data_IF_898530844497
#
_entry.id   IF_898530844497
#
_cell.length_a   1.000
_cell.length_b   1.000
_cell.length_c   1.000
_cell.angle_alpha   90.00
_cell.angle_beta   90.00
_cell.angle_gamma   90.00
#
_symmetry.space_group_name_H-M   'P 1'
#
loop_
_entity.id
_entity.type
_entity.pdbx_description
1 polymer ?
#
# COMPACT_ATOMS: atom_id res chain seq x y z
N UNK A 1 30.06 27.55 55.43
CA UNK A 1 28.91 26.73 55.20
C UNK A 1 28.08 26.99 53.68
N UNK A 2 27.50 25.75 52.67
CA UNK A 2 26.69 25.67 51.30
C UNK A 2 26.83 26.55 50.45
N UNK A 3 26.71 25.83 49.11
CA UNK A 3 26.52 24.58 48.81
C UNK A 3 26.29 24.82 47.04
N UNK A 4 26.91 23.48 46.58
CA UNK A 4 26.90 23.09 45.12
C UNK A 4 26.01 23.17 44.71
N UNK A 5 25.31 23.64 43.49
CA UNK A 5 23.97 23.39 42.73
C UNK A 5 24.96 23.35 41.15
N UNK A 6 24.81 21.45 41.27
CA UNK A 6 24.23 21.17 39.43
C UNK A 6 22.85 21.31 38.78
N UNK A 7 23.34 22.14 38.08
CA UNK A 7 21.80 21.84 36.80
C UNK A 7 21.71 20.61 36.32
N UNK A 8 21.23 19.42 36.29
CA UNK A 8 20.45 18.35 35.28
C UNK A 8 19.49 18.40 34.58
N UNK A 9 20.27 18.20 33.04
CA UNK A 9 18.79 17.96 31.97
C UNK A 9 18.22 16.59 32.55
N UNK A 10 16.88 17.27 32.10
CA UNK A 10 15.97 16.54 32.11
C UNK A 10 15.73 15.41 31.46
N UNK A 11 16.36 14.28 31.32
CA UNK A 11 15.80 12.96 29.43
C UNK A 11 14.47 12.65 30.08
N UNK A 12 13.59 13.04 29.35
CA UNK A 12 12.23 12.26 28.95
C UNK A 12 13.04 10.69 28.43
N UNK A 13 12.58 9.82 29.44
CA UNK A 13 12.88 8.55 29.12
C UNK A 13 11.68 8.03 28.81
N UNK A 14 11.51 7.64 27.31
CA UNK A 14 10.43 6.59 27.01
C UNK A 14 10.73 4.79 27.56
N UNK A 15 9.59 5.14 28.43
CA UNK A 15 9.01 3.52 29.59
C UNK A 15 9.30 2.55 28.20
N UNK A 16 9.56 1.85 28.74
CA UNK A 16 9.77 -0.03 28.44
C UNK A 16 8.03 -0.30 27.15
N UNK A 17 8.17 -0.92 26.21
CA UNK A 17 7.31 -1.67 26.20
C UNK A 17 7.71 -2.81 25.80
N UNK A 18 8.30 -3.42 27.26
CA UNK A 18 8.59 -4.86 27.06
C UNK A 18 7.43 -5.93 27.53
N UNK A 19 6.62 -6.08 26.73
CA UNK A 19 5.58 -6.86 26.68
C UNK A 19 6.30 -8.37 26.38
N UNK A 20 6.47 -8.86 27.01
CA UNK A 20 7.22 -11.26 26.65
C UNK A 20 5.56 -11.49 26.36
N UNK A 21 4.99 -11.31 25.21
CA UNK A 21 4.31 -12.56 25.03
C UNK A 21 4.84 -13.65 24.13
N UNK A 22 5.11 -14.49 25.12
CA UNK A 22 5.78 -15.95 24.64
C UNK A 22 4.18 -16.50 24.79
N UNK A 23 3.62 -16.75 23.00
CA UNK A 23 3.18 -17.61 22.59
C UNK A 23 3.56 -18.60 21.88
N UNK A 24 3.15 -19.70 22.22
CA UNK A 24 3.97 -21.38 21.85
C UNK A 24 2.77 -21.69 21.27
N UNK A 25 2.98 -21.03 19.59
CA UNK A 25 2.62 -21.97 18.78
C UNK A 25 2.67 -23.13 18.28
N UNK A 26 1.31 -24.35 18.85
CA UNK A 26 1.90 -25.65 18.70
C UNK A 26 1.36 -25.69 17.06
N UNK A 27 2.43 -25.76 16.48
CA UNK A 27 1.79 -26.67 14.98
C UNK A 27 1.26 -28.01 14.93
N UNK A 28 0.10 -28.04 15.58
CA UNK A 28 -0.30 -29.79 14.88
C UNK A 28 -0.57 -29.44 13.84
N UNK A 29 -0.08 -31.07 12.80
CA UNK A 29 -0.78 -30.73 11.37
C UNK A 29 -1.95 -31.77 10.98
N UNK A 30 -2.96 -30.71 10.32
CA UNK A 30 -3.92 -31.80 9.77
C UNK A 30 -3.46 -32.95 8.68
N UNK A 31 -3.73 -34.47 8.79
CA UNK A 31 -3.71 -34.90 8.34
C UNK A 31 -5.58 -34.75 7.09
N UNK A 32 -4.92 -34.56 5.65
CA UNK A 32 -6.20 -34.84 5.15
C UNK A 32 -5.48 -35.24 3.68
N UNK A 33 -6.34 -36.33 3.79
CA UNK A 33 -6.44 -37.19 2.52
C UNK A 33 -6.92 -36.96 1.42
N UNK A 34 -6.28 -36.54 0.59
CA UNK A 34 -6.96 -35.80 -0.85
C UNK A 34 -7.45 -37.45 -1.60
N UNK A 35 -8.66 -37.04 -2.15
CA UNK A 35 -9.08 -38.11 -2.71
C UNK A 35 -8.98 -37.49 -4.34
N UNK A 36 -8.37 -38.33 -5.55
CA UNK A 36 -8.38 -38.17 -6.36
C UNK A 36 -9.38 -39.00 -7.03
N UNK A 37 -10.27 -37.76 -8.20
CA UNK A 37 -11.32 -38.42 -8.80
C UNK A 37 -11.19 -37.99 -10.24
N UNK A 38 -10.86 -39.45 -11.13
CA UNK A 38 -10.68 -38.86 -12.38
C UNK A 38 -11.60 -38.90 -13.21
N UNK A 39 -12.44 -37.67 -13.91
CA UNK A 39 -13.47 -38.24 -15.08
C UNK A 39 -12.94 -37.65 -16.28
N UNK A 40 -12.39 -38.84 -17.28
CA UNK A 40 -12.34 -39.12 -18.56
C UNK A 40 -13.48 -38.74 -19.57
N UNK A 41 -13.45 -37.60 -20.25
CA UNK A 41 -14.12 -37.28 -20.71
C UNK A 41 -13.83 -37.17 -22.47
N UNK A 42 -14.03 -38.27 -23.22
CA UNK A 42 -13.55 -38.73 -24.49
C UNK A 42 -13.97 -37.38 -25.46
N UNK A 43 -12.72 -37.53 -26.58
CA UNK A 43 -13.30 -36.83 -27.74
C UNK A 43 -13.60 -37.62 -28.49
N UNK A 44 -15.03 -37.07 -29.36
CA UNK A 44 -15.74 -37.72 -30.80
C UNK A 44 -15.41 -36.41 -31.50
N UNK A 45 -14.85 -36.82 -32.52
CA UNK A 45 -15.15 -35.93 -34.15
C UNK A 45 -16.29 -36.42 -34.44
N UNK A 46 -16.95 -35.53 -35.39
CA UNK A 46 -17.46 -35.67 -36.90
C UNK A 46 -17.72 -34.60 -37.60
N UNK A 47 -17.02 -34.50 -38.54
CA UNK A 47 -16.92 -33.85 -39.76
C UNK A 47 -18.49 -33.65 -40.27
N UNK A 48 -18.80 -32.00 -41.23
CA UNK A 48 -19.19 -32.01 -42.48
C UNK A 48 -18.89 -30.35 -42.87
N UNK A 49 -18.67 -29.57 -43.97
CA UNK A 49 -17.96 -28.71 -44.62
C UNK A 49 -19.90 -28.16 -45.63
N UNK A 50 -19.88 -27.72 -46.74
CA UNK A 50 -19.96 -26.24 -46.32
C UNK A 50 -21.52 -25.26 -46.84
N UNK A 51 -21.44 -24.39 -47.23
CA UNK A 51 -21.80 -23.57 -48.28
C UNK A 51 -22.48 -21.66 -48.20
N UNK A 52 -21.79 -20.92 -48.97
CA UNK A 52 -22.21 -20.03 -49.47
C UNK A 52 -23.05 -18.39 -48.41
N UNK A 53 -22.35 -17.28 -48.79
CA UNK A 53 -22.28 -15.82 -48.91
C UNK A 53 -23.86 -15.54 -48.86
N UNK A 54 -24.05 -14.56 -48.26
CA UNK A 54 -24.69 -13.03 -48.89
C UNK A 54 -26.03 -12.60 -48.08
N UNK A 55 -25.17 -11.65 -47.81
CA UNK A 55 -26.77 -10.44 -48.51
C UNK A 55 -26.34 -9.11 -47.28
N UNK A 56 -26.16 -7.97 -48.35
CA UNK A 56 -26.11 -6.58 -47.87
C UNK A 56 -27.33 -5.84 -47.48
N UNK A 57 -27.18 -4.98 -46.63
CA UNK A 57 -27.62 -3.93 -46.87
C UNK A 57 -27.45 -2.70 -46.51
N UNK A 58 -27.04 -1.80 -47.67
CA UNK A 58 -26.38 -0.33 -47.57
C UNK A 58 -27.96 0.91 -46.96
N UNK A 59 -27.45 2.07 -46.59
CA UNK A 59 -28.42 3.05 -46.99
C UNK A 59 -27.68 4.38 -46.73
N UNK A 60 -27.89 4.92 -47.80
CA UNK A 60 -27.29 5.97 -48.41
C UNK A 60 -27.28 7.64 -47.59
N UNK A 61 -26.01 8.17 -47.82
CA UNK A 61 -25.86 9.71 -47.76
C UNK A 61 -26.44 10.33 -48.38
N UNK A 62 -27.06 11.78 -48.32
CA UNK A 62 -26.90 13.19 -48.66
C UNK A 62 -27.09 14.49 -47.88
N UNK A 63 -26.29 15.48 -48.51
CA UNK A 63 -26.15 16.51 -47.76
C UNK A 63 -26.88 18.11 -48.29
N UNK A 64 -26.81 18.85 -47.35
CA UNK A 64 -27.04 20.54 -48.16
C UNK A 64 -26.24 21.38 -47.25
N UNK A 65 -25.90 22.41 -48.21
CA UNK A 65 -25.39 23.49 -47.84
C UNK A 65 -25.96 24.95 -47.85
N UNK A 66 -25.91 25.71 -46.76
CA UNK A 66 -25.53 26.88 -47.40
C UNK A 66 -26.04 28.05 -45.78
N UNK A 67 -24.90 29.03 -45.74
CA UNK A 67 -24.47 29.86 -45.11
C UNK A 67 -25.32 31.42 -45.36
N UNK A 68 -25.75 32.45 -45.27
CA UNK A 68 -25.23 33.29 -43.27
C UNK A 68 -25.96 34.27 -43.14
N UNK A 69 -26.28 34.39 -42.46
CA UNK A 69 -26.46 35.68 -41.90
C UNK A 69 -26.43 36.58 -40.54
N UNK A 70 -25.78 37.52 -39.80
CA UNK A 70 -25.78 38.91 -38.97
C UNK A 70 -25.83 38.41 -37.84
N UNK A 71 -24.76 39.11 -37.08
CA UNK A 71 -25.31 39.40 -35.15
C UNK A 71 -26.88 40.67 -34.81
N UNK A 72 -27.04 40.64 -33.89
CA UNK A 72 -26.57 41.74 -32.86
C UNK A 72 -25.87 42.03 -31.65
N UNK A 73 -25.06 42.69 -31.24
CA UNK A 73 -24.24 42.58 -30.30
C UNK A 73 -24.72 42.71 -28.83
N UNK A 74 -24.89 41.61 -27.99
CA UNK A 74 -24.79 41.76 -26.99
C UNK A 74 -23.26 42.34 -25.86
N UNK A 75 -23.83 43.56 -25.04
CA UNK A 75 -22.36 44.11 -24.49
C UNK A 75 -21.79 43.02 -23.42
N UNK A 76 -20.82 42.94 -23.58
CA UNK A 76 -20.29 42.27 -22.37
C UNK A 76 -19.74 42.97 -20.71
N UNK A 77 -20.59 42.32 -19.51
CA UNK A 77 -19.93 42.83 -18.42
C UNK A 77 -19.10 42.77 -17.55
N UNK A 78 -17.84 43.77 -17.99
CA UNK A 78 -16.66 43.51 -17.65
C UNK A 78 -16.61 43.48 -15.81
N UNK A 79 -16.53 42.68 -15.55
CA UNK A 79 -16.52 41.77 -13.83
C UNK A 79 -14.50 42.25 -14.09
N UNK A 80 -14.44 43.29 -13.61
CA UNK A 80 -13.07 43.25 -12.79
C UNK A 80 -13.71 42.89 -11.36
N UNK A 81 -14.04 42.02 -10.66
CA UNK A 81 -13.43 41.91 -9.26
C UNK A 81 -12.55 41.10 -8.78
N UNK A 82 -12.01 41.64 -7.83
CA UNK A 82 -11.15 40.87 -7.54
C UNK A 82 -11.06 39.68 -6.81
N UNK A 83 -10.35 38.32 -7.57
CA UNK A 83 -9.90 37.29 -7.12
C UNK A 83 -9.33 37.35 -5.96
N UNK A 84 -9.63 36.94 -4.91
CA UNK A 84 -8.72 36.75 -3.73
C UNK A 84 -8.37 35.74 -4.52
N UNK A 85 -7.32 35.08 -4.44
CA UNK A 85 -6.88 34.03 -4.12
C UNK A 85 -6.62 33.16 -3.07
N UNK A 86 -8.12 32.93 -2.99
CA UNK A 86 -8.33 31.48 -1.69
C UNK A 86 -7.55 30.30 -2.80
N UNK A 87 -6.20 29.94 -2.49
CA UNK A 87 -5.90 28.99 -3.04
C UNK A 87 -6.61 27.93 -1.95
N UNK A 88 -7.33 27.38 -2.31
CA UNK A 88 -8.60 26.03 -2.20
C UNK A 88 -7.59 25.55 -2.26
N UNK A 89 -7.10 24.61 -1.22
CA UNK A 89 -6.00 23.59 -1.13
C UNK A 89 -6.79 22.26 -1.14
N UNK A 90 -6.71 21.89 -2.95
CA UNK A 90 -7.51 21.02 -3.18
C UNK A 90 -6.48 19.67 -3.05
N UNK A 91 -7.08 18.73 -2.55
CA UNK A 91 -6.38 17.40 -2.34
C UNK A 91 -6.23 16.63 -3.65
N UNK A 92 -5.28 16.34 -3.72
CA UNK A 92 -5.15 15.23 -5.44
C UNK A 92 -5.99 14.02 -4.72
N UNK A 93 -6.24 13.25 -5.99
CA UNK A 93 -6.39 11.48 -5.94
C UNK A 93 -5.67 10.59 -5.02
N UNK A 94 -4.43 11.00 -5.41
CA UNK A 94 -3.25 10.25 -4.53
C UNK A 94 -3.45 9.99 -3.12
N UNK A 95 -3.29 11.69 -2.69
CA UNK A 95 -3.55 11.89 -1.00
C UNK A 95 -4.74 11.19 -0.51
N UNK A 96 -5.78 11.67 -1.47
CA UNK A 96 -7.23 11.02 -0.61
C UNK A 96 -7.25 9.14 -0.82
N UNK A 97 -6.57 8.65 -2.02
CA UNK A 97 -6.34 7.44 -1.73
C UNK A 97 -5.17 6.87 -1.03
N UNK A 98 -4.45 7.50 -0.50
CA UNK A 98 -3.03 7.11 0.69
C UNK A 98 -4.03 7.21 1.99
N UNK A 99 -4.86 8.43 2.35
CA UNK A 99 -5.76 8.78 3.47
C UNK A 99 -6.53 7.40 3.66
N UNK A 100 -7.39 7.40 2.88
CA UNK A 100 -8.28 5.74 2.99
C UNK A 100 -7.30 4.55 3.45
N UNK A 101 -6.79 4.40 2.49
CA UNK A 101 -5.74 3.24 2.38
C UNK A 101 -5.04 3.29 3.72
N UNK A 102 -4.32 4.30 4.46
CA UNK A 102 -4.12 4.53 6.28
C UNK A 102 -5.03 4.42 6.86
N UNK A 103 -6.34 4.67 6.39
CA UNK A 103 -7.03 4.50 7.48
C UNK A 103 -8.00 3.01 7.55
N UNK A 104 -8.03 2.50 6.30
CA UNK A 104 -8.22 1.10 6.65
C UNK A 104 -7.62 0.25 7.52
N UNK A 105 -6.44 0.35 7.86
CA UNK A 105 -5.04 -0.60 8.41
C UNK A 105 -5.87 -0.66 9.90
N UNK A 106 -6.98 -0.15 10.29
CA UNK A 106 -7.26 0.09 11.67
C UNK A 106 -8.35 -1.09 11.91
N UNK A 107 -9.22 -1.58 10.38
CA UNK A 107 -10.10 -2.38 10.37
C UNK A 107 -9.41 -3.71 9.31
N UNK A 108 -8.17 -4.23 9.24
CA UNK A 108 -7.51 -5.05 8.75
C UNK A 108 -7.58 -6.15 9.95
N UNK A 109 -7.53 -6.43 11.34
CA UNK A 109 -7.69 -7.29 12.36
C UNK A 109 -8.67 -8.07 12.05
N UNK A 110 -9.95 -7.39 11.83
CA UNK A 110 -11.39 -7.96 12.02
C UNK A 110 -11.93 -8.10 10.34
N UNK A 111 -11.35 -7.45 9.75
CA UNK A 111 -11.87 -7.94 8.06
C UNK A 111 -10.97 -9.07 7.02
N UNK A 112 -9.54 -8.61 7.35
CA UNK A 112 -8.59 -8.68 6.66
C UNK A 112 -8.43 -7.82 5.87
N UNK A 113 -7.40 -8.53 4.72
CA UNK A 113 -7.05 -7.11 3.51
C UNK A 113 -7.89 -7.21 2.25
N UNK A 114 -9.43 -6.85 2.72
CA UNK A 114 -10.30 -7.15 1.79
C UNK A 114 -10.59 -5.52 1.32
N UNK A 115 -11.39 -5.66 0.21
CA UNK A 115 -12.05 -4.10 0.01
C UNK A 115 -13.18 -3.77 0.98
N UNK A 116 -13.60 -4.42 2.34
CA UNK A 116 -14.62 -4.36 3.32
C UNK A 116 -14.33 -3.61 4.29
N UNK A 117 -12.97 -3.86 4.20
CA UNK A 117 -11.62 -3.21 5.31
C UNK A 117 -11.30 -1.53 4.86
N UNK A 118 -11.03 -1.53 2.86
CA UNK A 118 -11.37 0.04 2.81
C UNK A 118 -12.43 0.96 2.78
N UNK A 119 -13.77 -0.24 2.64
CA UNK A 119 -14.58 0.67 2.87
C UNK A 119 -15.18 1.06 4.27
N UNK A 120 -14.50 0.41 4.85
CA UNK A 120 -14.47 0.99 6.21
C UNK A 120 -13.46 2.00 7.02
N UNK A 121 -12.82 1.93 6.12
CA UNK A 121 -11.54 3.23 5.70
C UNK A 121 -12.41 4.41 5.38
N UNK A 122 -12.87 4.23 4.72
CA UNK A 122 -13.21 5.35 3.57
C UNK A 122 -14.58 5.61 4.57
N UNK A 123 -15.25 5.24 5.09
CA UNK A 123 -16.40 5.51 6.36
C UNK A 123 -15.78 6.42 7.54
N UNK A 124 -14.78 6.17 7.98
CA UNK A 124 -14.12 6.83 9.35
C UNK A 124 -13.92 8.13 8.34
N UNK A 125 -13.76 8.92 7.23
CA UNK A 125 -13.15 10.10 6.07
C UNK A 125 -14.33 10.64 6.35
N UNK A 126 -15.59 9.87 6.68
CA UNK A 126 -17.00 10.47 6.19
C UNK A 126 -17.12 10.03 4.51
N UNK A 127 -16.27 9.43 3.84
CA UNK A 127 -16.77 9.04 2.42
C UNK A 127 -17.76 8.20 2.40
N UNK A 128 -18.13 7.57 1.11
CA UNK A 128 -19.47 6.45 0.81
C UNK A 128 -18.02 5.29 1.09
N UNK A 129 -19.14 3.79 1.14
CA UNK A 129 -18.08 2.75 0.97
C UNK A 129 -17.61 2.31 -0.59
N UNK A 130 -18.66 3.16 -1.55
CA UNK A 130 -18.24 3.28 -2.92
C UNK A 130 -16.89 3.83 -3.22
N UNK A 131 -16.18 4.22 -2.32
CA UNK A 131 -15.04 5.06 -2.72
C UNK A 131 -13.95 4.14 -2.24
N UNK A 132 -14.25 2.44 -1.90
CA UNK A 132 -13.14 1.54 -1.85
C UNK A 132 -13.28 0.81 -3.55
N UNK A 133 -14.28 1.29 -4.18
CA UNK A 133 -14.25 0.89 -5.48
C UNK A 133 -12.59 1.77 -6.93
N UNK A 134 -12.48 2.30 -5.76
CA UNK A 134 -10.83 3.08 -6.28
C UNK A 134 -9.97 2.28 -6.22
N UNK A 135 -10.31 1.28 -5.54
CA UNK A 135 -9.12 0.11 -6.05
C UNK A 135 -8.82 -1.13 -6.01
N UNK A 136 -7.95 -2.24 -6.39
CA UNK A 136 -8.21 -3.31 -6.35
C UNK A 136 -8.60 -4.27 -5.72
N UNK A 137 -9.82 -5.02 -5.97
CA UNK A 137 -11.03 -6.00 -5.07
C UNK A 137 -10.30 -6.93 -4.17
N UNK A 138 -8.73 -7.30 -4.92
CA UNK A 138 -8.19 -8.37 -3.86
C UNK A 138 -7.47 -7.70 -2.69
N UNK A 139 -7.63 -6.42 -2.40
CA UNK A 139 -6.41 -5.93 -1.27
C UNK A 139 -5.19 -5.91 -1.33
N UNK A 140 -4.69 -6.40 -2.73
CA UNK A 140 -3.08 -5.87 -3.01
C UNK A 140 -2.83 -4.35 -2.67
N UNK A 141 -3.28 -3.35 -2.83
CA UNK A 141 -3.12 -2.02 -3.07
C UNK A 141 -2.78 -1.86 -1.39
N UNK A 142 -3.93 -2.27 -0.62
CA UNK A 142 -3.90 -1.65 1.41
C UNK A 142 -2.47 -2.56 2.11
N UNK A 143 -2.12 -3.58 1.06
CA UNK A 143 -0.97 -4.72 1.95
C UNK A 143 0.57 -3.82 1.22
N UNK A 144 0.36 -3.46 -0.44
CA UNK A 144 1.56 -2.75 -0.22
C UNK A 144 1.54 -1.37 -0.09
N UNK A 145 0.52 -0.82 0.36
CA UNK A 145 0.79 0.54 0.96
C UNK A 145 0.94 0.15 2.72
N UNK A 146 0.57 -0.96 3.04
CA UNK A 146 1.23 -1.29 4.71
C UNK A 146 2.30 -1.48 4.46
N UNK A 147 3.13 -2.44 3.31
CA UNK A 147 4.86 -2.32 3.63
C UNK A 147 5.34 -1.26 3.45
N UNK A 148 4.86 -0.68 2.23
CA UNK A 148 5.52 0.92 1.85
C UNK A 148 5.55 1.93 3.32
N UNK A 149 4.43 1.82 4.30
CA UNK A 149 4.74 2.49 5.31
C UNK A 149 5.31 1.32 6.44
N UNK A 150 5.80 0.41 6.12
CA UNK A 150 6.31 0.01 7.56
C UNK A 150 7.96 -0.07 6.68
N UNK A 151 8.23 0.11 5.98
CA UNK A 151 9.49 0.14 4.99
C UNK A 151 10.10 1.64 4.84
N UNK A 152 9.11 2.48 4.89
CA UNK A 152 9.79 4.27 5.31
C UNK A 152 9.76 4.92 7.26
N UNK A 153 8.89 3.90 7.83
CA UNK A 153 9.13 3.91 9.04
C UNK A 153 10.42 3.12 9.74
N UNK A 154 11.15 1.54 9.01
CA UNK A 154 11.99 1.12 9.23
C UNK A 154 13.30 2.14 8.83
N UNK A 155 13.54 2.78 7.37
CA UNK A 155 14.54 3.41 7.25
C UNK A 155 14.55 5.16 8.44
N UNK A 156 13.15 6.00 8.37
CA UNK A 156 13.21 6.53 9.87
C UNK A 156 13.86 6.18 11.16
N UNK A 157 13.63 5.00 11.75
CA UNK A 157 14.23 4.84 12.79
C UNK A 157 15.78 4.27 12.62
N UNK A 158 16.32 3.50 11.06
CA UNK A 158 17.91 3.69 10.62
C UNK A 158 18.76 4.54 11.27
N UNK A 159 17.58 6.08 10.27
CA UNK A 159 18.33 7.26 10.04
C UNK A 159 18.92 7.77 11.24
N UNK A 160 17.58 7.61 12.35
CA UNK A 160 17.45 8.16 13.75
C UNK A 160 18.96 7.43 14.47
N UNK A 161 18.85 5.97 14.13
CA UNK A 161 20.30 5.48 15.01
C UNK A 161 21.45 5.87 14.69
N UNK A 162 21.43 6.01 13.28
CA UNK A 162 22.82 6.44 12.38
C UNK A 162 23.21 7.79 13.32
N UNK A 163 22.09 9.00 13.15
CA UNK A 163 21.96 10.13 13.80
C UNK A 163 23.22 9.97 15.05
N UNK A 164 22.36 9.52 16.03
CA UNK A 164 22.72 9.29 17.35
C UNK A 164 24.44 8.76 17.78
N UNK A 165 24.66 7.71 16.25
CA UNK A 165 25.95 7.43 16.27
C UNK A 165 26.99 8.50 16.39
N UNK A 166 26.71 9.35 15.02
CA UNK A 166 27.34 10.48 14.33
C UNK A 166 27.25 11.56 15.52
N UNK A 167 26.54 11.69 16.11
CA UNK A 167 26.58 12.56 17.49
C UNK A 167 27.51 12.13 18.43
N UNK A 168 27.92 10.68 18.59
CA UNK A 168 28.78 10.25 19.59
C UNK A 168 27.58 9.78 21.21
N UNK A 169 26.27 9.74 20.82
CA UNK A 169 25.79 9.52 21.50
C UNK A 169 25.28 8.04 21.60
N UNK A 170 25.46 7.21 20.56
CA UNK A 170 25.35 5.74 20.72
C UNK A 170 26.49 5.26 20.24
N UNK A 171 27.11 3.94 20.35
CA UNK A 171 28.04 3.10 19.84
C UNK A 171 27.76 2.64 18.40
N UNK A 172 28.96 2.59 17.16
CA UNK A 172 28.20 1.55 16.23
C UNK A 172 28.41 -0.13 16.41
N UNK A 173 26.92 -0.12 16.20
CA UNK A 173 26.67 -1.93 16.51
C UNK A 173 27.51 -2.65 15.27
N UNK A 174 28.55 -3.86 15.72
CA UNK A 174 28.55 -5.12 14.75
C UNK A 174 27.42 -5.01 13.91
N UNK A 175 28.14 -5.41 12.26
CA UNK A 175 27.39 -5.67 11.24
C UNK A 175 25.73 -6.54 11.52
N UNK A 176 26.37 -7.77 12.62
CA UNK A 176 25.54 -8.67 12.73
C UNK A 176 24.24 -8.34 13.65
N UNK A 177 24.68 -7.77 14.89
CA UNK A 177 23.58 -6.81 15.94
C UNK A 177 22.86 -6.59 14.98
N UNK A 178 23.12 -5.43 14.09
CA UNK A 178 22.95 -4.43 13.50
C UNK A 178 21.14 -4.71 12.40
N UNK A 179 21.99 -6.27 11.73
CA UNK A 179 21.07 -6.57 11.15
C UNK A 179 19.85 -7.70 11.62
N UNK A 180 20.35 -7.93 12.60
CA UNK A 180 19.68 -8.54 13.38
C UNK A 180 18.18 -7.54 14.14
N UNK A 181 18.51 -6.49 14.24
CA UNK A 181 17.86 -5.49 15.46
C UNK A 181 16.80 -5.11 14.20
N UNK A 182 17.41 -4.42 13.14
CA UNK A 182 16.64 -4.26 12.03
C UNK A 182 15.56 -4.64 11.56
N UNK A 183 15.79 -5.93 11.06
CA UNK A 183 14.81 -7.27 10.61
C UNK A 183 13.96 -7.39 11.75
N UNK A 184 14.40 -7.70 13.48
CA UNK A 184 13.17 -7.95 13.83
C UNK A 184 12.88 -6.81 14.54
N UNK A 185 13.08 -5.19 14.14
CA UNK A 185 12.22 -3.88 14.49
C UNK A 185 11.25 -3.93 12.66
N UNK A 186 11.69 -4.57 11.94
CA UNK A 186 10.95 -4.51 10.83
C UNK A 186 9.24 -5.65 11.00
N UNK A 187 9.96 -6.82 11.31
CA UNK A 187 8.29 -7.84 11.16
C UNK A 187 7.59 -7.58 13.01
N UNK A 188 8.33 -6.39 13.83
CA UNK A 188 6.96 -6.38 14.75
C UNK A 188 5.91 -5.14 13.89
N UNK A 189 6.14 -4.71 13.38
CA UNK A 189 5.27 -4.04 12.84
C UNK A 189 4.09 -4.80 12.05
N UNK A 190 4.79 -5.95 11.92
CA UNK A 190 3.35 -7.25 11.40
C UNK A 190 2.30 -7.43 13.08
N UNK A 191 3.20 -7.37 14.08
CA UNK A 191 2.24 -7.99 15.33
C UNK A 191 1.08 -7.72 15.53
N UNK A 192 0.53 -6.25 15.01
CA UNK A 192 -1.02 -6.21 15.31
C UNK A 192 -1.93 -6.69 13.79
N UNK A 193 -1.20 -7.79 12.86
CA UNK A 193 -1.87 -8.08 11.78
C UNK A 193 -1.41 -9.46 11.54
N UNK A 194 -0.69 -9.92 12.88
CA UNK A 194 -0.26 -11.79 12.07
C UNK A 194 -1.20 -12.40 12.26
N UNK A 195 -2.45 -12.70 12.77
CA UNK A 195 -3.34 -13.25 12.28
C UNK A 195 -3.97 -13.36 10.69
N UNK A 196 -4.11 -12.29 10.40
CA UNK A 196 -4.04 -12.15 8.58
C UNK A 196 -3.42 -11.98 7.54
N UNK A 197 -2.11 -11.98 8.36
CA UNK A 197 -0.28 -11.81 7.89
C UNK A 197 -0.68 -12.89 6.51
N UNK A 198 -0.69 -14.43 6.89
CA UNK A 198 -0.17 -15.52 5.88
C UNK A 198 -1.48 -15.02 4.84
N UNK A 199 -2.70 -14.71 4.61
CA UNK A 199 -3.61 -14.00 3.94
C UNK A 199 -2.46 -12.91 2.95
N UNK A 200 -2.31 -12.43 3.76
CA UNK A 200 -1.09 -10.89 2.95
C UNK A 200 -0.16 -11.36 2.06
N UNK A 201 0.07 -11.98 2.21
CA UNK A 201 1.22 -13.27 1.74
C UNK A 201 0.78 -13.72 0.80
N UNK A 202 -0.14 -14.70 0.69
CA UNK A 202 -1.01 -15.66 -0.30
C UNK A 202 -0.95 -14.41 -1.57
N UNK A 203 -1.46 -13.15 -1.49
CA UNK A 203 -1.72 -12.05 -2.49
C UNK A 203 -0.90 -11.75 -3.30
N UNK A 204 0.65 -11.16 -2.65
CA UNK A 204 1.55 -10.90 -2.72
C UNK A 204 2.22 -11.23 -3.59
N UNK A 205 2.03 -13.22 -3.38
CA UNK A 205 2.59 -13.58 -4.68
C UNK A 205 1.82 -13.98 -5.41
N UNK A 206 0.58 -13.52 -5.70
CA UNK A 206 -0.35 -13.35 -6.93
C UNK A 206 0.61 -12.67 -8.57
N UNK A 207 0.88 -13.37 -9.44
CA UNK A 207 1.47 -12.73 -10.62
C UNK A 207 1.90 -11.45 -10.99
N UNK A 208 0.71 -10.62 -10.73
CA UNK A 208 0.45 -9.41 -11.12
C UNK A 208 0.35 -8.35 -9.69
N UNK A 209 1.25 -9.00 -8.50
CA UNK A 209 1.54 -8.59 -7.26
C UNK A 209 3.42 -8.38 -7.04
N UNK A 210 3.62 -9.74 -7.84
CA UNK A 210 4.94 -10.03 -7.59
C UNK A 210 5.67 -8.78 -7.89
N UNK A 211 5.70 -8.30 -8.94
CA UNK A 211 7.00 -6.74 -9.42
C UNK A 211 6.96 -5.51 -8.20
N UNK A 212 6.10 -4.96 -7.90
CA UNK A 212 5.35 -4.73 -7.09
C UNK A 212 5.77 -4.74 -5.57
N UNK A 213 5.44 -5.80 -5.07
CA UNK A 213 5.68 -6.57 -3.76
C UNK A 213 7.46 -7.16 -3.60
N UNK A 214 8.30 -7.41 -4.59
CA UNK A 214 9.18 -7.43 -4.91
C UNK A 214 10.19 -6.13 -5.10
N UNK A 215 10.26 -5.51 -5.47
CA UNK A 215 10.63 -3.82 -5.56
C UNK A 215 10.42 -3.41 -3.94
N UNK A 216 9.27 -3.23 -3.39
CA UNK A 216 9.57 -3.20 -1.78
C UNK A 216 10.46 -3.64 -0.93
N UNK A 217 10.43 -5.11 -1.00
CA UNK A 217 11.20 -5.94 -0.65
C UNK A 217 12.91 -5.79 -0.71
N UNK A 218 13.22 -5.61 -1.62
CA UNK A 218 14.92 -5.25 -2.84
C UNK A 218 15.19 -3.97 -1.77
N UNK A 219 13.97 -3.18 -2.27
CA UNK A 219 14.43 -1.65 -1.76
C UNK A 219 14.90 -1.66 -0.43
N UNK A 220 13.94 -1.88 0.41
CA UNK A 220 14.20 -2.58 2.39
C UNK A 220 15.12 -2.83 2.46
N UNK A 221 15.71 -4.30 1.72
CA UNK A 221 17.67 -4.60 1.90
C UNK A 221 17.88 -4.16 1.80
N UNK A 222 18.38 -3.14 0.92
CA UNK A 222 19.33 -2.05 0.28
C UNK A 222 18.97 -0.51 0.94
N UNK A 223 18.28 -0.48 1.78
CA UNK A 223 18.24 0.38 2.52
C UNK A 223 18.77 -0.10 4.08
N UNK A 224 18.70 -0.74 4.39
CA UNK A 224 19.01 -1.62 5.36
C UNK A 224 20.30 -1.95 5.83
N UNK A 225 21.12 -2.29 4.24
CA UNK A 225 22.43 -2.69 4.07
C UNK A 225 22.99 -0.66 4.33
N UNK A 226 22.38 -0.28 3.51
CA UNK A 226 23.15 1.32 3.08
C UNK A 226 23.08 1.82 4.88
N UNK A 227 22.62 1.46 6.14
CA UNK A 227 22.34 1.88 7.02
C UNK A 227 23.74 1.21 8.38
N UNK A 228 23.99 -0.12 7.78
CA UNK A 228 24.64 -1.31 8.09
C UNK A 228 25.97 -0.48 7.74
N UNK A 229 26.51 0.37 7.08
CA UNK A 229 27.41 0.94 7.02
C UNK A 229 28.84 -0.39 6.68
N UNK A 230 28.39 -1.16 6.61
CA UNK A 230 29.20 -2.40 6.23
C UNK A 230 30.28 -2.36 4.83
N UNK A 231 31.43 -2.48 4.97
CA UNK A 231 32.61 -2.21 3.62
C UNK A 231 32.57 -3.75 3.35
N UNK A 232 32.55 -4.80 4.25
CA UNK A 232 33.15 -6.03 4.14
C UNK A 232 31.95 -6.91 3.01
N UNK A 233 33.40 -7.52 2.07
CA UNK A 233 32.65 -8.52 1.26
C UNK A 233 32.23 -9.72 1.32
N UNK A 234 32.05 -10.26 2.41
CA UNK A 234 32.03 -11.62 3.27
C UNK A 234 31.91 -12.06 3.91
#
# INVERSE_FOLDING_TARGET
KMAAAAGGLRRAGWRLWRGRAVLRCQLSPPHRTLQASAVLRRVSDEQKEPLASSSQQQFDSHPTNHQPEQEPQGSRPSYTGQGGQESEDFESEEQLQHRILTAALEFVPEHGWTAEAIAEGAKTLGLSAAAAGMFHSDGSELILHFMSQCNTKLSELLEQEQKLVQLGEAEKKPTDQFLRDAVQARLRMLIPYIEKWPQALSILLLPHNIPSSLNLLTSMIDDIWYYAGDQSTD
#
